data_IF_808684766494
#
_entry.id   IF_808684766494
#
_cell.length_a   1.000
_cell.length_b   1.000
_cell.length_c   1.000
_cell.angle_alpha   90.00
_cell.angle_beta   90.00
_cell.angle_gamma   90.00
#
_symmetry.space_group_name_H-M   'P 1'
#
loop_
_entity.id
_entity.type
_entity.pdbx_description
1 polymer ?
#
# COMPACT_ATOMS: atom_id res chain seq x y z
N UNK A 1 -41.30 -17.71 6.04
CA UNK A 1 -39.76 -17.56 5.35
C UNK A 1 -39.61 -16.16 6.17
N UNK A 2 -38.78 -15.95 6.90
CA UNK A 2 -38.64 -15.30 7.81
C UNK A 2 -37.06 -14.69 7.31
N UNK A 3 -37.11 -13.53 6.97
CA UNK A 3 -35.74 -13.21 6.05
C UNK A 3 -34.51 -12.53 7.70
N UNK A 4 -33.30 -13.28 7.25
CA UNK A 4 -31.93 -12.69 7.92
C UNK A 4 -30.83 -12.94 6.73
N UNK A 5 -30.99 -11.83 6.25
CA UNK A 5 -29.60 -11.52 5.19
C UNK A 5 -28.60 -10.84 6.09
N UNK A 6 -28.33 -11.90 7.55
CA UNK A 6 -27.27 -11.66 8.16
C UNK A 6 -26.13 -11.75 7.80
N UNK A 7 -25.55 -11.12 6.67
CA UNK A 7 -24.00 -10.99 6.78
C UNK A 7 -23.64 -10.36 7.93
N UNK A 8 -23.49 -10.91 8.73
CA UNK A 8 -22.27 -10.59 9.68
C UNK A 8 -21.15 -9.88 9.19
N UNK A 9 -21.47 -8.55 9.31
CA UNK A 9 -20.10 -7.98 9.04
C UNK A 9 -19.28 -8.53 10.04
N UNK A 10 -18.33 -9.38 9.74
CA UNK A 10 -17.20 -9.63 11.19
C UNK A 10 -16.99 -8.32 11.13
N UNK A 11 -16.76 -7.75 12.27
CA UNK A 11 -15.42 -7.44 12.78
C UNK A 11 -14.38 -7.66 13.34
N UNK A 12 -13.93 -8.76 12.26
CA UNK A 12 -12.21 -8.51 12.37
C UNK A 12 -11.83 -7.42 11.79
N UNK A 13 -10.83 -6.73 12.73
CA UNK A 13 -10.22 -5.99 12.60
C UNK A 13 -9.42 -6.56 11.69
N UNK A 14 -9.35 -6.45 10.52
CA UNK A 14 -8.52 -6.77 9.49
C UNK A 14 -7.27 -5.67 9.19
N UNK A 15 -6.24 -6.22 9.69
CA UNK A 15 -5.06 -4.96 9.47
C UNK A 15 -4.81 -5.04 7.81
N UNK A 16 -5.20 -3.78 7.40
CA UNK A 16 -4.58 -3.79 5.55
C UNK A 16 -3.02 -3.16 5.89
N UNK A 17 -2.47 -3.77 5.60
CA UNK A 17 -0.70 -3.27 5.61
C UNK A 17 -0.08 -3.29 3.79
N UNK A 18 0.21 -2.11 3.79
CA UNK A 18 0.98 -1.89 2.77
C UNK A 18 3.01 -2.64 2.99
N UNK A 19 3.46 -2.96 1.84
CA UNK A 19 5.06 -3.27 1.88
C UNK A 19 5.46 -2.28 0.93
N UNK A 20 6.54 -1.43 1.29
CA UNK A 20 7.07 -0.72 0.27
C UNK A 20 8.09 -1.86 0.26
N UNK A 21 9.38 -2.11 -1.08
CA UNK A 21 10.63 -2.39 -1.36
C UNK A 21 11.08 -1.80 -2.45
N UNK A 22 12.43 -1.66 -2.21
CA UNK A 22 13.14 -1.07 -3.10
C UNK A 22 13.71 -2.00 -3.93
N UNK A 23 13.71 -2.11 -5.15
CA UNK A 23 14.84 -2.76 -5.69
C UNK A 23 15.88 -2.89 -6.54
N UNK A 24 16.26 -1.34 -5.76
CA UNK A 24 17.37 -0.70 -6.49
C UNK A 24 18.83 -1.20 -5.78
N UNK A 25 20.00 -0.84 -5.96
CA UNK A 25 20.88 -0.99 -5.50
C UNK A 25 21.72 -0.26 -4.76
N UNK A 26 20.65 1.19 -4.52
CA UNK A 26 21.30 2.29 -4.21
C UNK A 26 19.75 2.55 -2.65
N UNK A 27 20.75 3.24 -1.85
CA UNK A 27 19.34 3.98 -0.41
C UNK A 27 18.27 4.77 -1.55
N UNK A 28 17.22 4.79 -1.40
CA UNK A 28 16.26 5.67 -2.13
C UNK A 28 15.58 6.92 -1.03
N UNK A 29 15.93 8.24 -0.67
CA UNK A 29 14.84 8.90 0.08
C UNK A 29 13.88 9.39 -0.43
N UNK A 30 12.49 8.78 -0.21
CA UNK A 30 11.50 9.08 -0.79
C UNK A 30 10.71 10.01 -0.23
N UNK A 31 9.49 10.56 -0.34
CA UNK A 31 8.12 10.71 0.50
C UNK A 31 7.17 9.97 -0.17
N UNK A 32 6.74 8.92 0.60
CA UNK A 32 5.00 8.52 0.07
C UNK A 32 4.02 8.72 0.65
N UNK A 33 3.46 8.73 0.29
CA UNK A 33 2.27 9.47 0.12
C UNK A 33 0.67 8.29 -0.21
N UNK A 34 0.19 8.03 0.29
CA UNK A 34 -1.06 7.14 0.07
C UNK A 34 -2.16 7.67 0.37
N UNK A 35 -3.65 7.48 -0.59
CA UNK A 35 -4.74 8.21 -0.62
C UNK A 35 -5.43 7.25 -0.64
N UNK A 36 -6.85 6.93 -0.11
CA UNK A 36 -7.72 5.78 0.06
C UNK A 36 -9.05 6.30 -0.14
N UNK A 37 -9.37 6.23 -1.13
CA UNK A 37 -11.10 7.16 -1.72
C UNK A 37 -10.85 8.89 -1.57
N UNK A 38 -9.86 9.63 -1.58
CA UNK A 38 -9.51 10.41 -1.52
C UNK A 38 -9.43 11.10 -0.60
N UNK A 39 -9.29 10.32 0.78
CA UNK A 39 -8.86 10.47 2.24
C UNK A 39 -7.24 10.11 2.13
N UNK A 40 -6.27 10.98 2.82
CA UNK A 40 -4.39 10.78 2.47
C UNK A 40 -4.52 10.35 4.50
N UNK A 41 -4.22 8.87 3.76
CA UNK A 41 -3.88 7.67 5.25
C UNK A 41 -2.74 7.84 5.79
N UNK A 42 -1.40 8.31 4.51
CA UNK A 42 -0.25 8.28 5.20
C UNK A 42 0.39 9.37 4.68
N UNK A 43 1.07 9.80 5.10
CA UNK A 43 2.16 10.91 4.46
C UNK A 43 3.56 11.14 5.02
N UNK A 44 4.50 10.33 4.46
CA UNK A 44 5.66 10.48 5.75
C UNK A 44 7.04 10.46 4.45
N UNK A 45 8.08 10.68 4.90
CA UNK A 45 9.42 10.38 4.36
C UNK A 45 10.05 9.54 4.54
N UNK A 46 10.87 8.80 3.96
CA UNK A 46 10.81 7.58 4.16
C UNK A 46 12.57 6.99 3.51
N UNK A 47 13.20 6.31 3.83
CA UNK A 47 14.32 6.09 3.48
C UNK A 47 14.21 4.56 2.61
N UNK A 48 14.01 4.24 1.64
CA UNK A 48 13.35 2.86 1.36
C UNK A 48 15.10 2.61 0.93
N UNK A 49 15.63 1.24 1.70
CA UNK A 49 17.30 0.50 1.94
C UNK A 49 17.35 -0.19 0.01
N UNK A 50 18.14 0.01 -0.23
CA UNK A 50 18.59 -0.92 -1.59
C UNK A 50 18.64 -2.32 -1.23
N UNK A 51 17.83 -3.18 -2.09
CA UNK A 51 17.17 -4.37 -2.12
C UNK A 51 16.57 -4.55 -0.67
N UNK A 52 16.36 -4.26 -0.13
CA UNK A 52 15.39 -4.05 1.44
C UNK A 52 13.42 -4.41 1.15
N UNK A 53 12.96 -4.63 2.13
CA UNK A 53 11.38 -4.48 2.04
C UNK A 53 11.57 -3.96 3.09
N UNK A 54 11.85 -2.79 3.94
CA UNK A 54 11.79 -2.30 4.98
C UNK A 54 10.64 -1.45 5.96
N UNK A 55 9.34 -1.49 5.23
CA UNK A 55 8.29 -0.86 5.60
C UNK A 55 7.23 -1.01 5.35
N UNK A 56 6.01 -1.20 6.50
CA UNK A 56 5.33 -1.93 6.68
C UNK A 56 4.12 -0.59 6.92
N UNK A 57 3.05 -0.12 6.06
CA UNK A 57 2.54 1.04 6.51
C UNK A 57 0.94 0.25 6.50
N UNK A 58 0.53 0.69 7.94
CA UNK A 58 -0.76 0.54 7.81
C UNK A 58 -1.98 1.14 7.64
N UNK A 59 -2.71 0.37 6.89
CA UNK A 59 -3.44 1.03 6.48
C UNK A 59 -5.41 0.91 6.89
N UNK A 60 -6.20 2.32 7.78
CA UNK A 60 -7.17 2.01 8.20
C UNK A 60 -8.03 1.59 7.61
N UNK A 61 -8.50 1.46 6.24
CA UNK A 61 -9.83 0.85 5.50
C UNK A 61 -9.28 0.62 3.89
N UNK A 62 -9.86 -0.87 3.43
CA UNK A 62 -9.58 -1.19 2.59
C UNK A 62 -10.26 -0.75 1.21
N UNK A 63 -9.83 -0.48 -0.05
CA UNK A 63 -10.27 0.35 -1.10
C UNK A 63 -8.74 0.62 -2.31
N UNK A 64 -9.90 1.40 -3.27
CA UNK A 64 -8.43 1.67 -4.17
C UNK A 64 -7.57 2.58 -3.71
N UNK A 65 -6.44 2.73 -3.31
CA UNK A 65 -5.21 3.56 -3.09
C UNK A 65 -4.69 4.30 -4.52
N UNK A 66 -4.54 5.55 -4.28
CA UNK A 66 -3.32 5.85 -4.68
C UNK A 66 -1.86 6.38 -4.45
N UNK A 67 -0.85 5.74 -4.34
CA UNK A 67 0.14 5.45 -4.20
C UNK A 67 0.97 6.51 -4.85
N UNK A 68 1.82 7.79 -3.90
CA UNK A 68 2.54 8.59 -4.84
C UNK A 68 3.68 8.55 -4.54
N UNK A 69 4.34 8.37 -5.08
CA UNK A 69 6.33 8.66 -4.58
C UNK A 69 6.69 9.94 -4.86
N UNK A 70 7.19 10.66 -4.33
CA UNK A 70 8.34 11.82 -4.74
C UNK A 70 9.64 11.98 -4.01
N UNK A 71 10.43 11.44 -5.42
CA UNK A 71 11.69 11.24 -5.40
C UNK A 71 12.52 12.38 -5.49
N UNK A 72 13.63 12.58 -5.67
CA UNK A 72 14.83 13.79 -5.89
C UNK A 72 14.58 14.45 -6.90
N UNK A 73 14.85 13.08 -8.06
CA UNK A 73 14.37 13.12 -9.59
C UNK A 73 12.95 13.45 -10.13
N UNK A 74 12.31 13.27 -9.49
CA UNK A 74 10.68 13.44 -10.26
C UNK A 74 9.77 12.97 -9.11
N UNK A 75 8.52 13.19 -9.06
CA UNK A 75 7.13 12.96 -8.93
C UNK A 75 6.34 11.34 -9.76
N UNK A 76 6.13 10.27 -8.91
CA UNK A 76 5.85 9.34 -9.76
C UNK A 76 4.23 8.58 -8.79
N UNK A 77 3.25 8.27 -9.52
CA UNK A 77 2.22 8.02 -9.23
C UNK A 77 1.38 6.25 -9.10
N UNK A 78 1.25 5.80 -8.64
CA UNK A 78 0.23 4.46 -9.21
C UNK A 78 -0.87 4.10 -8.28
N UNK A 79 -1.62 3.15 -8.92
CA UNK A 79 -2.84 2.88 -8.43
C UNK A 79 -2.41 1.54 -7.59
N UNK A 80 -2.96 1.17 -6.43
CA UNK A 80 -3.22 -0.31 -6.04
C UNK A 80 -4.68 -0.38 -5.42
N UNK A 81 -5.04 -1.94 -5.43
CA UNK A 81 -6.36 -2.12 -5.00
C UNK A 81 -5.82 -2.65 -3.55
N UNK A 82 -6.14 -2.14 -2.37
CA UNK A 82 -6.22 -2.95 -0.94
C UNK A 82 -7.13 -4.05 -0.90
N UNK A 83 -6.91 -5.48 -0.69
CA UNK A 83 -8.06 -6.48 -0.22
C UNK A 83 -9.10 -6.14 0.43
N UNK A 84 -10.17 -6.41 0.01
CA UNK A 84 -11.26 -5.78 1.47
C UNK A 84 -11.47 -6.88 2.44
N UNK A 85 -11.16 -8.20 2.27
CA UNK A 85 -11.75 -8.96 4.04
C UNK A 85 -10.73 -10.64 3.58
N UNK A 86 -9.96 -10.70 2.04
CA UNK A 86 -9.19 -12.11 1.94
C UNK A 86 -8.07 -11.56 2.49
N UNK A 87 -7.63 -12.31 3.27
CA UNK A 87 -5.95 -12.61 3.52
C UNK A 87 -5.16 -13.34 2.64
N UNK A 88 -5.90 -14.07 1.84
CA UNK A 88 -5.35 -14.13 0.89
C UNK A 88 -5.24 -14.20 -0.27
N UNK A 89 -5.40 -12.63 -1.05
CA UNK A 89 -5.45 -11.79 -1.11
C UNK A 89 -4.42 -10.93 -1.53
N UNK A 90 -3.58 -10.71 -2.25
CA UNK A 90 -2.46 -9.76 -2.23
C UNK A 90 -2.85 -9.02 -3.42
N UNK A 91 -2.89 -7.63 -3.70
CA UNK A 91 -2.14 -6.68 -4.48
C UNK A 91 -0.77 -6.20 -4.93
N UNK A 92 -0.13 -6.05 -6.33
CA UNK A 92 1.10 -5.41 -6.17
C UNK A 92 0.96 -4.45 -7.14
N UNK A 93 1.75 -3.18 -7.06
CA UNK A 93 1.92 -2.35 -7.88
C UNK A 93 3.58 -1.82 -7.97
N UNK A 94 4.24 -1.47 -8.95
CA UNK A 94 5.29 -0.66 -9.19
C UNK A 94 5.57 0.67 -9.88
N UNK A 95 6.27 1.47 -8.48
CA UNK A 95 6.61 2.08 -9.01
C UNK A 95 8.09 2.81 -9.87
N UNK A 96 7.58 2.65 -11.18
CA UNK A 96 9.17 3.09 -11.64
C UNK A 96 9.89 4.66 -11.28
N UNK A 97 10.42 4.89 -11.16
CA UNK A 97 11.53 5.69 -10.88
C UNK A 97 12.91 6.07 -11.72
N UNK A 98 12.17 6.54 -12.84
CA UNK A 98 13.48 6.56 -13.65
C UNK A 98 14.16 4.93 -14.11
N UNK A 99 15.27 4.69 -13.67
CA UNK A 99 15.96 3.72 -13.92
C UNK A 99 15.71 2.64 -12.32
N UNK A 100 15.19 3.46 -11.78
CA UNK A 100 14.93 2.65 -10.52
C UNK A 100 13.60 2.44 -10.37
N UNK A 101 13.04 1.09 -9.27
CA UNK A 101 12.30 0.54 -8.80
C UNK A 101 11.38 0.26 -7.69
N UNK A 102 10.87 1.04 -7.30
CA UNK A 102 9.89 0.49 -5.81
C UNK A 102 8.47 -0.11 -6.27
N UNK A 103 8.67 -1.56 -5.13
CA UNK A 103 7.47 -2.61 -5.20
C UNK A 103 6.44 -2.01 -4.37
N UNK A 104 5.14 -2.25 -4.30
CA UNK A 104 4.37 -1.67 -3.50
C UNK A 104 3.54 -3.23 -3.29
N UNK A 105 3.08 -4.02 -2.28
CA UNK A 105 2.38 -5.00 -1.96
C UNK A 105 1.28 -4.78 -1.10
N UNK A 106 0.07 -4.84 -1.51
CA UNK A 106 -0.98 -4.87 0.03
C UNK A 106 -1.32 -6.08 0.08
N UNK A 107 -1.53 -6.40 1.36
CA UNK A 107 -2.31 -7.71 1.75
C UNK A 107 -2.80 -7.13 3.32
N UNK A 108 -3.95 -8.18 3.16
CA UNK A 108 -4.88 -7.97 4.84
C UNK A 108 -4.14 -9.03 5.44
N UNK A 109 -4.02 -8.87 7.06
CA UNK A 109 -3.69 -9.80 8.08
C UNK A 109 -4.97 -9.64 9.22
N UNK A 110 -5.34 -11.24 9.46
CA UNK A 110 -6.42 -11.37 10.50
C UNK A 110 -5.81 -11.22 11.87
#
# INVERSE_FOLDING_TARGET
>A
MVGLTGCTILDRDINHNLRVRNLTEEDQPVTIKITVDDEQVFNEQLTVEAGSSSEIISLNQPGDCEIVVDAPIGRYSENLTVPLQDPDQTSKTDIDIHEDKIEFISYALD
#
